data_IF_065806532533
#
_entry.id   IF_065806532533
#
_cell.length_a   1.000
_cell.length_b   1.000
_cell.length_c   1.000
_cell.angle_alpha   90.00
_cell.angle_beta   90.00
_cell.angle_gamma   90.00
#
_symmetry.space_group_name_H-M   'P 1'
#
loop_
_entity.id
_entity.type
_entity.pdbx_description
1 polymer ?
#
# COMPACT_ATOMS: atom_id res chain seq x y z
N UNK A 1 -1.37 28.71 -53.91
CA UNK A 1 -2.01 29.07 -52.85
C UNK A 1 -1.51 28.43 -51.72
N UNK A 2 -0.89 29.14 -51.05
CA UNK A 2 -0.43 28.42 -49.83
C UNK A 2 -1.61 28.30 -48.64
N UNK A 3 -1.77 26.71 -48.11
CA UNK A 3 -2.97 26.48 -47.53
C UNK A 3 -2.26 26.58 -46.22
N UNK A 4 -3.18 27.25 -45.31
CA UNK A 4 -3.07 28.12 -43.78
C UNK A 4 -3.53 26.76 -43.00
N UNK A 5 -2.49 26.02 -42.66
CA UNK A 5 -2.87 25.29 -41.52
C UNK A 5 -2.93 26.18 -40.50
N UNK A 6 -4.26 25.87 -39.82
CA UNK A 6 -4.62 26.59 -38.50
C UNK A 6 -4.15 25.27 -37.54
N UNK A 7 -3.20 25.96 -36.92
CA UNK A 7 -3.51 24.73 -35.75
C UNK A 7 -4.56 24.56 -34.59
N UNK A 8 -4.16 22.94 -34.92
CA UNK A 8 -5.44 22.06 -34.30
C UNK A 8 -5.24 22.60 -32.75
N UNK A 9 -6.51 23.20 -32.09
CA UNK A 9 -6.30 23.86 -30.47
C UNK A 9 -6.18 22.11 -29.92
N UNK A 10 -4.82 21.83 -29.42
CA UNK A 10 -5.03 20.50 -28.69
C UNK A 10 -5.83 20.56 -28.05
N UNK A 11 -6.86 19.39 -27.46
CA UNK A 11 -7.84 19.98 -26.08
C UNK A 11 -6.67 19.45 -25.11
N UNK A 12 -7.16 20.72 -24.06
CA UNK A 12 -6.03 20.69 -22.92
C UNK A 12 -6.53 19.06 -21.80
N UNK A 13 -5.19 18.74 -21.94
CA UNK A 13 -5.00 17.11 -21.21
C UNK A 13 -5.56 17.26 -19.46
N UNK A 14 -6.81 17.14 -19.06
CA UNK A 14 -7.57 17.23 -17.89
C UNK A 14 -6.66 15.45 -17.03
N UNK A 15 -6.13 16.16 -15.98
CA UNK A 15 -5.52 14.23 -15.33
C UNK A 15 -6.72 14.42 -14.12
N UNK A 16 -7.78 13.80 -14.65
CA UNK A 16 -8.65 13.46 -13.77
C UNK A 16 -8.23 12.02 -12.75
N UNK A 17 -8.50 12.47 -11.35
CA UNK A 17 -8.14 11.44 -10.63
C UNK A 17 -9.40 10.91 -9.77
N UNK A 18 -10.14 10.08 -10.06
CA UNK A 18 -11.31 9.46 -9.27
C UNK A 18 -10.85 8.80 -7.72
N UNK A 19 -11.61 8.82 -6.82
CA UNK A 19 -11.47 9.06 -5.24
C UNK A 19 -11.02 7.37 -5.53
N UNK A 20 -9.37 7.13 -4.71
CA UNK A 20 -8.39 5.66 -4.67
C UNK A 20 -7.51 5.84 -5.56
N UNK A 21 -7.16 6.80 -6.81
CA UNK A 21 -6.01 6.60 -7.75
C UNK A 21 -4.83 7.43 -6.67
N UNK A 22 -3.62 6.64 -7.29
CA UNK A 22 -2.92 7.28 -6.67
C UNK A 22 -2.09 8.40 -7.63
N UNK A 23 -2.27 9.37 -7.21
CA UNK A 23 -1.16 10.36 -7.56
C UNK A 23 0.43 10.20 -7.16
N UNK A 24 1.10 10.50 -8.45
CA UNK A 24 2.49 10.62 -8.08
C UNK A 24 2.94 12.57 -8.15
N UNK A 25 3.81 13.65 -7.70
CA UNK A 25 3.69 14.53 -7.31
C UNK A 25 5.56 14.81 -7.19
N UNK A 26 5.90 15.94 -8.68
CA UNK A 26 6.81 16.53 -8.56
C UNK A 26 6.59 17.80 -8.27
N UNK A 27 8.06 18.81 -7.52
CA UNK A 27 8.12 19.96 -7.59
C UNK A 27 9.41 19.97 -7.75
N UNK A 28 9.26 21.67 -7.36
CA UNK A 28 10.63 22.27 -7.21
C UNK A 28 10.46 23.10 -6.17
N UNK A 29 11.85 22.65 -5.62
CA UNK A 29 11.94 23.53 -4.04
C UNK A 29 12.58 24.55 -3.84
N UNK A 30 13.50 25.16 -5.13
CA UNK A 30 13.85 26.27 -5.35
C UNK A 30 13.04 27.60 -4.86
N UNK A 31 13.58 28.67 -4.91
CA UNK A 31 12.51 29.85 -4.45
C UNK A 31 11.71 30.43 -5.46
N UNK A 32 12.60 30.36 -6.17
CA UNK A 32 11.80 30.58 -7.86
C UNK A 32 10.73 29.65 -8.13
N UNK A 33 10.83 27.91 -7.52
CA UNK A 33 9.90 27.61 -8.27
C UNK A 33 8.16 27.48 -7.24
N UNK A 34 7.52 27.61 -8.77
CA UNK A 34 6.31 28.12 -8.90
C UNK A 34 5.04 26.93 -8.73
N UNK A 35 5.62 25.28 -9.07
CA UNK A 35 4.48 24.78 -9.77
C UNK A 35 4.27 22.84 -9.24
N UNK A 36 3.93 22.17 -9.52
CA UNK A 36 3.86 21.12 -9.42
C UNK A 36 3.91 19.91 -10.95
N UNK A 37 3.99 19.16 -10.93
CA UNK A 37 3.96 17.86 -12.11
C UNK A 37 3.48 16.76 -11.46
N UNK A 38 1.86 16.77 -11.57
CA UNK A 38 1.11 15.44 -10.99
C UNK A 38 0.74 14.68 -12.06
N UNK A 39 0.78 13.48 -11.67
CA UNK A 39 0.50 11.57 -12.73
C UNK A 39 -0.23 11.12 -12.12
N UNK A 40 -1.18 10.88 -12.73
CA UNK A 40 -2.39 10.04 -12.37
C UNK A 40 -1.97 8.10 -12.36
N UNK A 41 -1.53 7.85 -12.18
CA UNK A 41 -1.01 6.23 -11.79
C UNK A 41 -2.27 5.44 -11.73
N UNK A 42 -3.35 5.89 -12.25
CA UNK A 42 -4.24 4.54 -11.59
C UNK A 42 -4.81 4.13 -10.26
N UNK A 43 -5.71 3.23 -10.18
CA UNK A 43 -6.18 3.24 -8.59
C UNK A 43 -5.34 2.23 -7.56
N UNK A 44 -5.32 2.64 -6.62
CA UNK A 44 -4.06 1.60 -5.33
C UNK A 44 -4.37 0.42 -5.48
N UNK A 45 -5.54 0.19 -6.04
CA UNK A 45 -6.05 -1.66 -5.80
C UNK A 45 -4.83 -2.03 -7.04
N UNK A 46 -4.40 -1.99 -7.65
CA UNK A 46 -3.40 -2.08 -8.44
C UNK A 46 -1.98 -2.46 -7.78
N UNK A 47 -1.94 -1.88 -6.72
CA UNK A 47 -0.34 -1.44 -6.20
C UNK A 47 -0.70 -2.75 -4.82
N UNK A 48 -1.64 -2.41 -4.30
CA UNK A 48 -2.28 -3.33 -2.82
C UNK A 48 -2.35 -4.92 -3.26
N UNK A 49 -3.17 -5.00 -4.82
CA UNK A 49 -3.41 -6.33 -5.34
C UNK A 49 -1.98 -7.04 -5.94
N UNK A 50 -0.74 -6.54 -6.38
CA UNK A 50 -0.08 -6.49 -6.64
C UNK A 50 0.63 -8.05 -5.65
N UNK A 51 1.07 -8.88 -6.28
CA UNK A 51 1.76 -10.40 -6.13
C UNK A 51 3.10 -9.76 -5.10
N UNK A 52 3.21 -10.45 -3.93
CA UNK A 52 4.05 -10.03 -3.05
C UNK A 52 5.60 -10.58 -3.75
N UNK A 53 6.21 -9.37 -2.77
CA UNK A 53 7.49 -9.42 -3.61
C UNK A 53 7.81 -9.10 -5.33
N UNK A 54 6.38 -8.70 -6.34
CA UNK A 54 6.53 -8.38 -7.60
C UNK A 54 7.01 -6.92 -7.58
N UNK A 55 8.13 -6.91 -8.42
CA UNK A 55 8.12 -5.89 -9.22
C UNK A 55 7.77 -5.31 -10.46
N UNK A 56 6.90 -4.46 -10.75
CA UNK A 56 6.35 -4.33 -11.94
C UNK A 56 6.46 -2.66 -12.43
N UNK A 57 6.29 -2.37 -13.85
CA UNK A 57 6.17 -1.38 -14.15
C UNK A 57 5.26 -0.42 -14.41
N UNK A 58 4.75 1.07 -14.10
CA UNK A 58 3.46 1.16 -14.04
C UNK A 58 3.42 1.21 -15.46
N UNK A 59 2.33 0.25 -16.10
CA UNK A 59 2.17 0.48 -17.61
C UNK A 59 0.87 1.54 -17.97
N UNK A 60 0.26 1.87 -16.84
CA UNK A 60 -0.51 3.26 -17.21
C UNK A 60 0.02 4.61 -17.64
N UNK A 61 1.09 4.36 -17.06
CA UNK A 61 1.77 5.77 -17.99
C UNK A 61 2.93 5.45 -18.72
N UNK A 62 3.61 6.17 -19.92
CA UNK A 62 4.45 6.13 -20.47
C UNK A 62 6.06 6.52 -19.50
N UNK A 63 7.18 6.76 -20.11
CA UNK A 63 8.50 7.17 -19.16
C UNK A 63 8.26 8.80 -19.53
N UNK A 64 8.40 9.37 -17.89
CA UNK A 64 8.11 10.41 -17.46
C UNK A 64 9.32 11.38 -17.83
N UNK A 65 10.33 10.84 -18.65
CA UNK A 65 11.69 11.58 -18.25
C UNK A 65 11.29 12.99 -19.15
N UNK A 66 10.61 12.59 -20.38
CA UNK A 66 10.69 14.29 -21.22
C UNK A 66 9.35 15.32 -20.51
N UNK A 67 9.01 14.86 -19.93
CA UNK A 67 7.71 15.70 -18.97
C UNK A 67 8.45 16.40 -17.98
N UNK A 68 9.27 15.33 -17.26
CA UNK A 68 10.36 16.00 -15.93
C UNK A 68 11.09 17.28 -16.97
N UNK A 69 11.76 16.79 -18.15
CA UNK A 69 12.64 17.94 -17.98
C UNK A 69 11.88 19.16 -18.80
N UNK A 70 10.81 18.86 -19.30
CA UNK A 70 10.17 20.28 -19.38
C UNK A 70 9.62 20.82 -17.77
N UNK A 71 9.35 20.03 -16.96
CA UNK A 71 8.52 20.41 -16.02
C UNK A 71 9.61 21.65 -15.51
N UNK A 72 11.03 20.99 -15.13
CA UNK A 72 12.17 21.44 -14.55
C UNK A 72 12.51 22.78 -15.33
N UNK A 73 12.42 22.87 -16.82
CA UNK A 73 12.90 24.04 -17.80
C UNK A 73 11.89 25.26 -17.45
N UNK A 74 10.58 24.94 -17.04
CA UNK A 74 9.76 26.00 -16.83
C UNK A 74 9.67 26.74 -15.43
N UNK A 75 10.42 25.96 -14.64
CA UNK A 75 10.47 26.27 -13.33
C UNK A 75 11.59 26.89 -12.67
N UNK A 76 12.18 27.27 -13.35
CA UNK A 76 13.43 28.15 -13.14
C UNK A 76 14.68 27.11 -12.87
N UNK A 77 14.79 25.93 -13.05
CA UNK A 77 15.41 24.50 -12.93
C UNK A 77 17.25 24.84 -13.49
N UNK A 78 17.88 24.28 -12.63
CA UNK A 78 19.16 24.59 -13.40
C UNK A 78 19.33 23.62 -14.72
N UNK A 79 19.13 24.68 -16.05
CA UNK A 79 19.05 23.90 -17.44
C UNK A 79 19.99 23.11 -18.01
N UNK A 80 21.29 23.15 -17.06
CA UNK A 80 22.62 22.27 -17.34
C UNK A 80 22.46 20.63 -16.60
N UNK A 81 21.76 20.38 -15.75
CA UNK A 81 21.70 19.40 -14.94
C UNK A 81 20.47 19.00 -15.19
N UNK A 82 20.57 17.46 -15.89
CA UNK A 82 19.36 16.03 -16.35
C UNK A 82 18.52 16.15 -14.67
N UNK A 83 17.02 16.22 -14.91
CA UNK A 83 16.09 16.10 -13.59
C UNK A 83 16.52 15.43 -12.91
N UNK A 84 16.80 14.33 -13.04
CA UNK A 84 16.84 12.90 -12.33
C UNK A 84 18.30 13.02 -11.73
N UNK A 85 19.12 14.34 -11.78
CA UNK A 85 20.20 14.60 -10.98
C UNK A 85 19.95 16.39 -9.99
N UNK A 86 18.62 16.50 -10.08
CA UNK A 86 18.29 17.81 -9.19
C UNK A 86 18.02 17.08 -7.91
N UNK A 87 18.89 18.08 -6.58
CA UNK A 87 18.75 17.83 -5.44
C UNK A 87 17.29 18.81 -4.97
N UNK A 88 16.57 19.29 -5.98
CA UNK A 88 15.83 20.52 -5.80
C UNK A 88 14.78 20.37 -6.36
N UNK A 89 14.82 19.53 -7.51
CA UNK A 89 13.21 18.38 -7.76
C UNK A 89 13.00 16.90 -6.75
N UNK A 90 11.96 17.27 -6.51
CA UNK A 90 11.20 16.12 -5.56
C UNK A 90 10.19 15.72 -5.39
N UNK A 91 9.81 14.21 -5.19
CA UNK A 91 8.66 13.69 -5.57
C UNK A 91 8.41 12.72 -4.42
N UNK A 92 7.01 12.50 -4.44
CA UNK A 92 5.97 11.86 -3.52
C UNK A 92 4.94 10.84 -4.23
N UNK A 93 4.24 10.18 -3.49
CA UNK A 93 3.18 9.48 -4.00
C UNK A 93 1.84 9.62 -2.75
N UNK A 94 0.69 9.66 -3.63
CA UNK A 94 -0.16 9.78 -2.39
C UNK A 94 -1.94 9.18 -3.11
N UNK A 95 -2.91 8.99 -2.09
CA UNK A 95 -3.79 8.94 -2.62
C UNK A 95 -4.61 8.85 -1.52
N UNK A 96 -6.48 9.14 -1.82
CA UNK A 96 -7.19 8.28 -0.32
C UNK A 96 -8.49 7.41 -0.99
N UNK A 97 -9.08 6.98 0.34
CA UNK A 97 -10.37 6.02 -0.63
C UNK A 97 -10.81 6.11 1.05
N UNK A 98 -12.30 7.64 0.96
CA UNK A 98 -13.06 6.98 1.85
C UNK A 98 -13.80 6.22 1.79
N UNK A 99 -14.08 4.93 0.85
CA UNK A 99 -14.98 4.01 1.17
C UNK A 99 -14.12 2.74 1.92
N UNK A 100 -12.73 3.08 2.15
CA UNK A 100 -11.60 2.22 2.85
C UNK A 100 -11.24 2.50 4.28
N UNK A 101 -12.55 2.77 5.23
CA UNK A 101 -12.00 3.69 6.60
C UNK A 101 -11.20 4.80 6.53
N UNK A 102 -11.94 6.01 5.33
CA UNK A 102 -11.03 6.84 5.49
C UNK A 102 -9.31 6.71 5.21
N UNK A 103 -9.36 5.80 4.29
CA UNK A 103 -7.27 5.21 4.17
C UNK A 103 -6.40 6.61 3.06
N UNK A 104 -5.81 6.79 3.80
CA UNK A 104 -4.75 8.08 3.30
C UNK A 104 -3.82 6.52 2.77
N UNK A 105 -2.92 6.87 1.79
CA UNK A 105 -2.00 6.15 0.92
C UNK A 105 -0.84 7.28 0.85
N UNK A 106 0.71 6.87 1.35
CA UNK A 106 1.37 8.16 1.14
C UNK A 106 2.71 7.99 1.30
N UNK A 107 3.11 8.48 0.84
CA UNK A 107 4.99 8.17 0.39
C UNK A 107 5.73 8.30 1.76
N UNK A 108 6.71 7.60 1.60
CA UNK A 108 8.34 7.89 2.47
C UNK A 108 8.96 8.02 1.88
N UNK A 109 10.44 8.61 1.73
CA UNK A 109 11.99 8.61 1.30
C UNK A 109 11.80 7.63 1.76
N UNK A 110 12.57 6.84 0.81
CA UNK A 110 13.40 5.07 1.26
C UNK A 110 14.67 5.41 1.27
N UNK A 111 15.12 4.45 2.36
CA UNK A 111 16.13 5.02 2.58
C UNK A 111 17.95 4.52 1.30
N UNK A 112 17.50 3.75 0.40
CA UNK A 112 18.14 3.18 -0.64
C UNK A 112 17.12 2.36 -1.01
N UNK A 113 17.17 1.50 -2.53
CA UNK A 113 16.46 0.69 -3.24
C UNK A 113 16.80 -0.47 -2.48
N UNK A 114 17.44 -1.06 -1.53
CA UNK A 114 17.65 -2.10 -0.82
C UNK A 114 16.84 -1.98 0.60
N UNK A 115 16.65 -0.96 1.07
CA UNK A 115 16.18 -0.97 2.75
C UNK A 115 15.30 0.15 2.80
N UNK A 116 14.39 -0.11 3.06
CA UNK A 116 12.90 0.30 3.62
C UNK A 116 13.70 1.72 4.70
N UNK A 117 12.78 2.33 4.94
CA UNK A 117 12.50 3.65 6.03
C UNK A 117 12.00 3.00 7.18
N UNK A 118 12.43 3.80 8.18
CA UNK A 118 11.57 3.07 9.22
C UNK A 118 9.97 3.30 9.06
N UNK A 119 9.28 2.77 9.66
CA UNK A 119 7.97 3.19 9.32
C UNK A 119 7.37 4.52 9.70
N UNK A 120 6.00 5.02 9.27
CA UNK A 120 5.20 5.94 10.06
C UNK A 120 4.81 5.70 11.41
N UNK A 121 4.67 6.79 12.18
CA UNK A 121 4.18 6.36 13.73
C UNK A 121 2.70 6.27 13.24
N UNK A 122 1.57 5.11 13.37
CA UNK A 122 0.03 5.66 13.42
C UNK A 122 -0.22 6.61 14.11
N UNK A 123 -1.16 7.19 13.31
CA UNK A 123 -1.85 8.91 13.94
C UNK A 123 -3.12 8.20 14.49
N UNK A 124 -3.08 9.24 15.61
CA UNK A 124 -5.02 9.59 15.80
C UNK A 124 -5.79 9.79 14.84
N UNK A 125 -7.44 9.95 15.40
CA UNK A 125 -8.12 10.35 14.27
C UNK A 125 -8.17 12.06 13.56
N UNK A 126 -7.74 12.50 14.50
CA UNK A 126 -7.89 14.24 14.44
C UNK A 126 -6.49 14.63 13.49
N UNK A 127 -5.55 14.38 13.57
CA UNK A 127 -4.25 13.98 12.99
C UNK A 127 -4.85 13.35 11.40
N UNK A 128 -5.43 12.68 11.24
CA UNK A 128 -5.78 11.61 9.99
C UNK A 128 -6.91 12.09 9.24
N UNK A 129 -8.00 12.91 10.01
CA UNK A 129 -8.80 13.86 9.42
C UNK A 129 -7.85 15.02 8.75
N UNK A 130 -7.34 15.92 9.37
CA UNK A 130 -6.34 16.75 8.64
C UNK A 130 -5.91 16.45 7.60
N UNK A 131 -4.94 15.66 7.52
CA UNK A 131 -4.31 15.10 6.42
C UNK A 131 -4.96 14.61 5.06
N UNK A 132 -6.26 13.76 5.50
CA UNK A 132 -7.76 13.85 4.52
C UNK A 132 -7.64 14.48 3.61
N UNK A 133 -8.33 15.43 4.80
CA UNK A 133 -8.79 17.34 4.05
C UNK A 133 -7.60 17.37 2.96
N UNK A 134 -6.16 17.78 3.35
CA UNK A 134 -4.89 18.30 2.77
C UNK A 134 -5.30 17.44 1.36
N UNK A 135 -4.88 16.29 1.56
CA UNK A 135 -5.21 15.31 0.05
C UNK A 135 -6.40 15.18 -0.39
N UNK A 136 -7.42 15.53 -0.03
CA UNK A 136 -8.88 15.39 -0.82
C UNK A 136 -8.68 17.26 -1.87
N UNK A 137 -8.11 18.11 -0.76
CA UNK A 137 -8.01 19.61 -1.64
C UNK A 137 -7.56 19.38 -3.31
N UNK A 138 -6.23 18.47 -2.80
CA UNK A 138 -5.17 18.47 -4.19
C UNK A 138 -6.12 17.31 -4.98
N UNK A 139 -6.51 16.49 -4.55
CA UNK A 139 -7.46 15.40 -5.96
C UNK A 139 -8.43 16.24 -6.09
N UNK A 140 -9.46 16.82 -5.56
CA UNK A 140 -11.04 16.91 -5.75
C UNK A 140 -10.67 18.52 -6.39
N UNK A 141 -10.07 19.63 -6.24
CA UNK A 141 -9.97 20.79 -6.59
C UNK A 141 -8.86 21.02 -7.57
N UNK A 142 -7.49 21.25 -7.28
CA UNK A 142 -6.80 21.35 -7.69
C UNK A 142 -6.50 20.74 -9.34
N UNK A 143 -7.13 19.62 -9.10
CA UNK A 143 -7.37 18.46 -10.33
C UNK A 143 -8.01 19.19 -11.40
N UNK A 144 -9.44 19.78 -11.04
CA UNK A 144 -10.65 20.89 -12.11
C UNK A 144 -9.57 21.82 -12.33
N UNK A 145 -8.62 22.50 -11.84
CA UNK A 145 -7.97 23.79 -12.39
C UNK A 145 -6.85 23.68 -12.84
N UNK A 146 -6.11 22.99 -13.41
CA UNK A 146 -5.21 22.27 -14.69
C UNK A 146 -5.75 22.55 -15.80
N UNK A 147 -7.09 22.66 -16.44
CA UNK A 147 -7.23 22.81 -17.75
C UNK A 147 -6.69 24.52 -18.38
N UNK A 148 -6.60 25.65 -17.45
CA UNK A 148 -6.55 26.81 -17.93
C UNK A 148 -6.02 27.68 -18.00
N UNK A 149 -4.62 27.41 -17.11
CA UNK A 149 -3.58 28.47 -16.35
C UNK A 149 -1.92 27.57 -16.98
N UNK A 150 -1.48 26.32 -17.31
CA UNK A 150 -0.43 25.96 -17.67
C UNK A 150 0.12 25.93 -19.01
N UNK A 151 1.10 26.75 -19.66
CA UNK A 151 1.44 26.46 -20.63
C UNK A 151 1.69 24.92 -21.06
N UNK A 152 1.74 24.59 -22.13
CA UNK A 152 1.32 23.32 -22.84
C UNK A 152 1.52 22.24 -22.01
N UNK A 153 0.45 21.30 -21.52
CA UNK A 153 0.57 19.98 -21.33
C UNK A 153 1.66 19.34 -21.66
N UNK A 154 2.52 18.46 -21.44
CA UNK A 154 3.73 17.85 -21.51
C UNK A 154 3.73 17.65 -23.27
N UNK A 155 4.52 18.15 -24.12
CA UNK A 155 4.76 18.05 -25.57
C UNK A 155 5.01 16.67 -25.33
N UNK A 156 5.50 15.31 -24.44
CA UNK A 156 5.78 14.03 -24.68
C UNK A 156 4.57 13.16 -24.74
N UNK A 157 3.44 14.15 -24.07
CA UNK A 157 2.12 12.87 -24.44
C UNK A 157 1.51 11.78 -23.83
N UNK A 158 1.86 12.21 -22.62
CA UNK A 158 1.61 11.57 -21.34
C UNK A 158 0.10 11.99 -20.74
N UNK A 159 -1.13 11.38 -21.58
CA UNK A 159 -2.40 11.92 -21.45
C UNK A 159 -2.84 12.08 -19.96
N UNK A 160 -1.89 11.29 -18.72
CA UNK A 160 -2.13 11.41 -17.29
C UNK A 160 -1.49 11.84 -16.67
N UNK A 161 -0.79 12.90 -17.29
CA UNK A 161 0.26 13.97 -16.25
C UNK A 161 -0.14 15.37 -16.32
N UNK A 162 0.03 16.21 -15.65
CA UNK A 162 -0.19 17.82 -15.93
C UNK A 162 0.70 18.63 -14.92
N UNK A 163 0.96 19.81 -15.66
CA UNK A 163 1.44 20.98 -14.72
C UNK A 163 0.47 21.25 -14.22
N UNK A 164 0.90 22.37 -12.72
CA UNK A 164 -0.10 23.04 -12.01
C UNK A 164 0.96 23.94 -11.32
N UNK A 165 0.08 25.49 -11.73
CA UNK A 165 1.21 26.31 -11.15
C UNK A 165 0.24 27.07 -9.70
N UNK A 166 1.48 27.57 -9.27
CA UNK A 166 0.88 28.29 -7.98
C UNK A 166 0.72 29.56 -8.08
N UNK A 167 -0.05 29.73 -7.57
CA UNK A 167 -0.61 31.41 -7.17
C UNK A 167 -0.68 31.24 -6.11
N UNK A 168 -0.78 32.71 -5.57
CA UNK A 168 -1.10 32.89 -3.70
C UNK A 168 -2.56 32.63 -3.36
N UNK A 169 -3.47 31.89 -4.10
CA UNK A 169 -4.81 32.20 -4.21
C UNK A 169 -4.87 30.51 -4.48
N UNK A 170 -4.24 29.54 -5.02
CA UNK A 170 -4.29 28.21 -4.97
C UNK A 170 -4.38 27.29 -4.05
N UNK A 171 -4.68 28.06 -2.84
CA UNK A 171 -5.14 26.72 -1.91
C UNK A 171 -4.72 25.06 -2.19
N UNK A 172 -5.19 24.77 -2.99
CA UNK A 172 -5.44 23.48 -3.53
C UNK A 172 -4.47 23.33 -4.22
N UNK A 173 -3.17 23.88 -4.76
CA UNK A 173 -2.11 23.27 -5.39
C UNK A 173 -1.32 21.96 -4.29
N UNK A 174 -0.85 21.54 -5.01
CA UNK A 174 -0.31 20.05 -3.94
C UNK A 174 1.08 20.87 -3.54
N UNK A 175 2.03 21.55 -4.01
CA UNK A 175 2.46 22.37 -3.37
C UNK A 175 2.67 23.52 -2.49
N UNK A 176 0.90 23.81 -2.40
CA UNK A 176 0.87 24.54 -1.45
C UNK A 176 0.52 23.75 0.19
N UNK A 177 0.10 22.56 -0.34
CA UNK A 177 -0.40 21.42 0.15
C UNK A 177 0.77 21.13 1.78
N UNK A 178 1.91 20.66 0.54
CA UNK A 178 3.25 20.15 1.14
C UNK A 178 4.29 21.01 1.31
N UNK A 179 4.09 22.31 0.64
CA UNK A 179 5.65 23.61 1.08
C UNK A 179 5.74 24.20 1.86
N UNK A 180 4.43 24.78 2.13
CA UNK A 180 4.76 25.82 3.09
C UNK A 180 5.49 25.79 4.45
N UNK A 181 6.24 26.42 4.23
CA UNK A 181 7.87 25.97 5.21
C UNK A 181 7.69 24.83 5.95
N UNK A 182 8.48 24.08 5.91
CA UNK A 182 8.73 22.70 6.81
C UNK A 182 7.55 21.65 6.95
N UNK A 183 6.41 21.83 6.07
CA UNK A 183 5.56 20.89 6.24
C UNK A 183 5.65 19.72 5.30
N UNK A 184 5.90 20.02 4.37
CA UNK A 184 6.11 18.47 3.12
C UNK A 184 5.77 17.27 4.09
N UNK A 185 4.26 17.26 4.32
CA UNK A 185 3.37 16.22 5.30
C UNK A 185 2.17 16.29 5.16
N UNK A 186 1.52 17.07 4.16
CA UNK A 186 0.15 17.09 4.53
C UNK A 186 -0.23 17.52 6.25
N UNK A 187 0.25 18.25 6.57
CA UNK A 187 0.25 18.68 8.24
C UNK A 187 0.15 17.64 9.18
N UNK A 188 0.39 16.30 8.73
CA UNK A 188 0.56 14.93 9.53
C UNK A 188 1.38 14.24 9.48
N UNK A 189 2.29 13.84 8.49
CA UNK A 189 3.64 12.95 8.28
C UNK A 189 4.61 14.03 7.84
N UNK A 190 5.81 13.82 8.66
CA UNK A 190 7.04 14.55 8.08
C UNK A 190 7.43 14.06 7.14
N UNK A 191 8.11 14.50 5.96
CA UNK A 191 9.05 14.35 4.91
C UNK A 191 8.27 13.03 4.15
N UNK A 192 7.28 13.38 3.35
CA UNK A 192 6.78 12.05 2.46
C UNK A 192 7.27 12.38 1.06
N UNK A 193 8.89 13.37 0.68
CA UNK A 193 9.34 13.69 -0.67
C UNK A 193 10.48 13.43 -0.58
N UNK A 194 11.23 12.81 -1.89
CA UNK A 194 12.44 12.19 -2.05
C UNK A 194 12.98 12.80 -3.28
N UNK A 195 14.76 13.78 -2.98
CA UNK A 195 14.99 14.41 -4.35
C UNK A 195 15.44 13.27 -5.23
N UNK A 196 16.33 13.72 -5.92
CA UNK A 196 17.26 13.45 -7.27
C UNK A 196 18.54 13.67 -7.02
N UNK A 197 18.84 14.03 -5.90
CA UNK A 197 20.50 14.72 -5.91
C UNK A 197 21.78 13.63 -5.64
N UNK A 198 21.28 12.33 -5.39
CA UNK A 198 21.85 10.64 -5.42
C UNK A 198 21.77 10.51 -6.82
N UNK A 199 20.75 10.77 -7.58
CA UNK A 199 19.91 9.98 -8.87
C UNK A 199 19.63 9.16 -8.81
N UNK A 200 18.60 8.90 -9.94
CA UNK A 200 16.95 8.01 -10.01
C UNK A 200 17.25 7.00 -9.81
N UNK A 201 18.39 6.31 -9.69
CA UNK A 201 18.11 5.14 -9.20
C UNK A 201 18.55 4.73 -7.78
N UNK A 202 18.83 6.12 -7.15
CA UNK A 202 18.91 5.81 -5.59
C UNK A 202 17.65 6.82 -4.83
N UNK A 203 16.66 7.68 -6.11
CA UNK A 203 15.37 7.81 -5.61
C UNK A 203 14.35 6.90 -5.70
N UNK A 204 13.87 6.62 -4.50
CA UNK A 204 12.84 5.53 -4.28
C UNK A 204 11.95 6.35 -3.10
N UNK A 205 10.62 5.61 -2.95
CA UNK A 205 9.69 6.41 -1.79
C UNK A 205 8.98 4.36 -1.59
N UNK A 206 8.94 4.46 0.37
CA UNK A 206 8.29 3.23 0.39
C UNK A 206 6.96 4.04 0.46
N UNK A 207 5.72 3.27 0.59
CA UNK A 207 4.47 3.02 0.09
C UNK A 207 3.39 2.87 1.00
N UNK A 208 2.88 3.46 2.07
CA UNK A 208 1.98 3.03 2.95
C UNK A 208 0.77 3.14 2.90
N UNK A 209 -0.25 2.51 3.46
CA UNK A 209 -1.58 3.21 4.26
C UNK A 209 -1.91 3.52 4.78
N UNK A 210 -2.44 4.38 5.98
CA UNK A 210 -2.72 4.54 6.87
C UNK A 210 -4.59 4.62 7.29
N UNK A 211 -4.87 3.71 8.07
CA UNK A 211 -6.54 3.87 7.99
C UNK A 211 -6.68 4.33 9.81
N UNK A 212 -7.83 5.02 9.70
CA UNK A 212 -8.07 5.96 10.85
C UNK A 212 -9.03 5.08 12.09
N UNK A 213 -8.57 4.60 12.91
CA UNK A 213 -9.43 4.57 14.17
C UNK A 213 -11.03 4.79 14.23
N UNK A 214 -11.85 3.92 14.48
CA UNK A 214 -13.05 4.43 14.94
C UNK A 214 -13.18 5.26 15.66
N UNK A 215 -12.78 5.71 16.90
CA UNK A 215 -12.28 6.74 18.12
C UNK A 215 -11.16 7.56 17.87
N UNK A 216 -11.92 9.04 17.19
CA UNK A 216 -11.31 9.96 16.86
C UNK A 216 -9.94 10.21 17.26
N UNK A 217 -9.82 9.75 19.03
CA UNK A 217 -8.73 9.45 19.67
C UNK A 217 -7.72 8.46 20.33
N UNK A 218 -8.25 7.09 19.35
CA UNK A 218 -7.55 6.28 19.33
C UNK A 218 -6.58 6.46 17.96
N UNK A 219 -5.54 5.43 17.90
CA UNK A 219 -4.32 5.33 17.50
C UNK A 219 -5.45 4.34 16.05
N UNK A 220 -5.22 4.86 14.78
CA UNK A 220 -5.37 4.10 13.53
C UNK A 220 -4.50 2.93 13.26
N UNK A 221 -4.05 1.89 11.77
CA UNK A 221 -2.72 1.38 11.75
C UNK A 221 -2.23 2.02 10.27
N UNK A 222 -1.21 1.79 10.13
CA UNK A 222 -0.13 1.86 9.09
C UNK A 222 0.61 0.42 8.64
N UNK A 223 -0.10 0.73 7.56
CA UNK A 223 0.90 -0.97 7.33
C UNK A 223 1.61 -0.39 5.44
N UNK A 224 2.87 -1.32 5.22
CA UNK A 224 3.51 -1.23 4.03
C UNK A 224 3.19 -1.82 3.24
N UNK A 225 3.15 -1.33 1.90
CA UNK A 225 2.48 -1.97 0.79
C UNK A 225 3.89 -2.35 -0.39
N UNK A 226 4.64 -1.63 -0.09
CA UNK A 226 5.93 -1.89 -0.75
C UNK A 226 6.55 -0.16 -1.16
N UNK A 227 7.14 0.09 -2.29
CA UNK A 227 7.72 1.19 -2.90
C UNK A 227 7.86 1.91 -4.48
N UNK A 228 7.83 2.54 -4.95
CA UNK A 228 8.11 3.20 -5.94
C UNK A 228 9.41 3.66 -6.34
N UNK A 229 9.86 3.43 -7.57
CA UNK A 229 11.52 3.47 -7.70
C UNK A 229 10.78 3.93 -9.05
N UNK A 230 11.84 5.16 -10.02
CA UNK A 230 12.16 5.54 -11.20
C UNK A 230 13.16 5.46 -12.25
N UNK A 231 13.33 5.37 -13.01
CA UNK A 231 14.37 5.13 -13.84
C UNK A 231 15.08 7.05 -14.61
N UNK A 232 16.16 6.79 -14.82
CA UNK A 232 16.31 8.26 -15.72
C UNK A 232 15.68 8.35 -16.88
N UNK A 233 15.41 7.89 -17.25
CA UNK A 233 14.45 7.41 -18.34
C UNK A 233 13.17 7.85 -17.91
N UNK A 234 12.31 7.87 -16.64
CA UNK A 234 11.41 8.18 -16.15
C UNK A 234 10.37 7.03 -16.35
N UNK A 235 10.83 6.09 -16.28
CA UNK A 235 10.12 4.81 -16.13
C UNK A 235 9.80 4.60 -14.64
N UNK A 236 8.19 4.48 -14.23
CA UNK A 236 8.33 4.48 -12.34
C UNK A 236 7.46 2.99 -12.54
N UNK A 237 8.50 2.14 -11.67
CA UNK A 237 7.84 0.47 -11.02
C UNK A 237 7.23 0.73 -9.47
N UNK A 238 6.54 -0.25 -9.20
CA UNK A 238 6.43 -0.57 -8.20
C UNK A 238 6.76 -1.79 -7.56
N UNK A 239 7.24 -2.25 -6.50
CA UNK A 239 7.64 -3.19 -6.03
C UNK A 239 7.19 -3.55 -4.89
N UNK A 240 5.64 -4.56 -5.02
CA UNK A 240 5.03 -5.11 -3.70
C UNK A 240 6.11 -5.67 -2.97
N UNK A 241 5.88 -4.99 -1.20
CA UNK A 241 6.43 -5.57 -0.02
C UNK A 241 6.21 -6.93 -0.10
N UNK A 242 7.48 -7.91 0.08
CA UNK A 242 7.48 -9.52 0.18
C UNK A 242 6.65 -9.33 1.53
N UNK A 243 5.87 -10.66 1.51
CA UNK A 243 4.46 -11.03 2.53
C UNK A 243 5.64 -10.86 4.24
N UNK A 244 4.97 -9.87 4.62
CA UNK A 244 5.64 -9.93 6.32
C UNK A 244 4.73 -10.97 6.62
N UNK A 245 5.97 -12.09 7.06
CA UNK A 245 5.28 -13.39 7.57
C UNK A 245 4.47 -13.13 9.14
N UNK A 246 5.20 -12.06 9.50
CA UNK A 246 4.70 -11.99 10.88
C UNK A 246 3.70 -10.99 11.04
N UNK A 247 2.92 -10.26 9.80
CA UNK A 247 1.88 -9.20 9.55
C UNK A 247 0.70 -10.05 10.23
N UNK A 248 0.28 -9.48 11.31
CA UNK A 248 -1.34 -9.60 11.54
C UNK A 248 -2.07 -7.95 11.73
N UNK A 249 -2.86 -8.42 10.76
CA UNK A 249 -3.64 -7.01 10.39
C UNK A 249 -4.63 -6.35 11.65
N UNK A 250 -5.37 -7.65 11.89
CA UNK A 250 -6.41 -7.49 12.52
C UNK A 250 -6.21 -7.64 14.25
N UNK A 251 -5.02 -7.94 14.42
CA UNK A 251 -4.35 -7.96 16.11
C UNK A 251 -4.70 -9.02 16.56
N UNK A 252 -5.68 -10.48 16.15
CA UNK A 252 -5.94 -11.08 17.14
C UNK A 252 -4.99 -12.43 17.42
N UNK A 253 -3.72 -12.41 16.52
CA UNK A 253 -2.48 -13.11 17.04
C UNK A 253 -2.26 -14.24 15.94
N UNK A 254 -2.51 -14.19 15.41
CA UNK A 254 -2.77 -14.75 14.18
C UNK A 254 -1.93 -14.05 12.51
N UNK A 255 -1.07 -14.15 11.98
CA UNK A 255 -0.70 -13.77 10.86
C UNK A 255 -1.86 -13.62 9.76
N UNK A 256 -1.36 -13.00 9.15
CA UNK A 256 -2.12 -12.59 7.39
C UNK A 256 -1.78 -14.29 6.72
N UNK A 257 -0.80 -14.58 7.22
CA UNK A 257 0.04 -15.92 6.19
C UNK A 257 -0.62 -16.89 6.55
N UNK A 258 -0.74 -17.45 7.56
CA UNK A 258 -1.39 -18.26 8.23
C UNK A 258 -3.08 -17.91 8.34
N UNK A 259 -3.11 -16.90 8.07
CA UNK A 259 -4.79 -17.05 8.01
C UNK A 259 -5.14 -16.97 6.60
N UNK A 260 -4.81 -16.75 5.82
CA UNK A 260 -4.88 -17.03 3.76
C UNK A 260 -4.74 -18.57 3.62
N UNK A 261 -3.96 -19.19 4.79
CA UNK A 261 -3.23 -20.90 4.59
C UNK A 261 -4.85 -21.71 5.61
N UNK A 262 -5.13 -21.23 6.39
CA UNK A 262 -6.37 -21.60 7.36
C UNK A 262 -7.62 -21.32 6.65
N UNK A 263 -7.90 -20.00 6.26
CA UNK A 263 -9.00 -19.37 5.04
C UNK A 263 -9.92 -18.85 6.12
N UNK A 264 -9.42 -17.98 6.45
CA UNK A 264 -9.86 -17.48 7.63
C UNK A 264 -9.46 -15.77 7.21
N UNK A 265 -10.04 -14.70 7.65
CA UNK A 265 -9.86 -13.47 7.11
C UNK A 265 -9.52 -12.53 7.81
N UNK A 266 -7.88 -12.07 7.45
CA UNK A 266 -6.88 -11.24 8.05
C UNK A 266 -7.54 -9.88 8.24
N UNK A 267 -8.85 -9.19 7.86
CA UNK A 267 -8.72 -8.54 8.86
C UNK A 267 -10.11 -8.17 9.43
N UNK A 268 -10.33 -9.38 10.09
CA UNK A 268 -11.69 -10.02 10.89
C UNK A 268 -10.97 -10.84 12.25
N UNK A 269 -10.39 -10.19 13.28
CA UNK A 269 -10.05 -10.68 14.75
C UNK A 269 -10.99 -11.87 15.35
N UNK A 270 -12.44 -12.07 14.55
CA UNK A 270 -13.35 -13.10 14.73
C UNK A 270 -13.21 -13.96 14.07
N UNK A 271 -12.31 -13.84 13.09
CA UNK A 271 -12.44 -15.07 11.62
C UNK A 271 -11.25 -15.73 12.02
N UNK A 272 -10.90 -16.48 13.07
CA UNK A 272 -9.75 -17.33 13.01
C UNK A 272 -9.86 -18.54 13.17
N UNK A 273 -8.58 -19.50 13.06
CA UNK A 273 -8.67 -21.18 12.88
C UNK A 273 -8.73 -21.62 14.39
N UNK A 274 -9.87 -22.13 14.34
CA UNK A 274 -10.41 -22.94 15.91
C UNK A 274 -10.35 -24.22 15.57
N UNK A 275 -10.45 -25.08 16.80
CA UNK A 275 -10.64 -26.10 16.92
C UNK A 275 -12.21 -26.34 18.23
N UNK A 276 -12.82 -27.00 17.60
CA UNK A 276 -13.84 -27.04 18.55
C UNK A 276 -13.37 -28.28 19.93
N UNK A 277 -14.05 -27.77 21.21
CA UNK A 277 -14.15 -28.62 22.24
C UNK A 277 -14.42 -30.07 21.70
N UNK A 278 -13.87 -31.36 22.27
CA UNK A 278 -13.86 -32.70 21.66
C UNK A 278 -15.05 -32.97 21.96
N UNK A 279 -16.11 -33.89 21.50
CA UNK A 279 -17.16 -34.81 22.38
C UNK A 279 -16.59 -35.34 22.93
N UNK A 280 -16.50 -35.74 24.12
CA UNK A 280 -16.23 -36.84 25.50
C UNK A 280 -16.53 -38.05 25.81
N UNK A 281 -16.01 -39.47 25.59
CA UNK A 281 -16.73 -40.44 25.83
C UNK A 281 -15.97 -40.88 27.29
N UNK A 282 -16.19 -40.58 28.70
CA UNK A 282 -15.20 -40.82 28.63
C UNK A 282 -14.46 -42.29 29.23
N UNK A 283 -13.25 -42.21 29.15
CA UNK A 283 -12.87 -43.75 29.45
C UNK A 283 -12.66 -44.20 27.87
N UNK A 284 -13.53 -44.19 26.73
CA UNK A 284 -14.05 -44.59 25.60
C UNK A 284 -13.39 -43.83 24.12
N UNK A 285 -13.73 -42.38 24.09
CA UNK A 285 -13.32 -41.86 22.61
C UNK A 285 -13.63 -40.32 22.92
N UNK A 286 -12.79 -39.17 22.08
CA UNK A 286 -13.25 -38.13 21.84
C UNK A 286 -13.07 -38.03 20.42
N UNK A 287 -14.31 -37.00 20.14
CA UNK A 287 -14.73 -36.34 18.86
C UNK A 287 -14.41 -35.40 18.85
N UNK A 288 -13.32 -35.10 17.73
CA UNK A 288 -13.07 -34.06 17.11
C UNK A 288 -13.83 -33.24 15.85
N UNK A 289 -14.32 -32.34 15.54
CA UNK A 289 -15.10 -31.71 14.13
C UNK A 289 -14.33 -30.84 13.99
N UNK A 290 -14.10 -30.48 12.90
CA UNK A 290 -13.27 -29.30 12.38
C UNK A 290 -13.92 -28.59 10.82
N UNK A 291 -14.20 -27.55 10.66
CA UNK A 291 -14.75 -27.12 8.90
C UNK A 291 -13.21 -27.31 8.48
N UNK A 292 -13.34 -27.04 7.09
CA UNK A 292 -11.96 -27.51 5.99
C UNK A 292 -12.13 -26.85 5.03
N UNK A 293 -11.24 -26.11 4.57
CA UNK A 293 -11.26 -25.62 3.02
C UNK A 293 -10.84 -26.70 1.98
N UNK A 294 -10.70 -26.30 1.14
CA UNK A 294 -10.14 -26.86 -0.24
C UNK A 294 -8.47 -26.87 -0.08
N UNK A 295 -7.99 -27.94 -0.79
CA UNK A 295 -6.84 -28.32 -0.94
C UNK A 295 -5.54 -27.38 0.44
N UNK A 296 -5.98 -28.43 1.68
CA UNK A 296 -4.96 -28.23 2.65
C UNK A 296 -4.72 -29.14 3.30
N UNK A 297 -3.76 -29.42 4.22
CA UNK A 297 -3.43 -30.52 4.92
C UNK A 297 -4.03 -30.12 6.19
N UNK A 298 -4.98 -30.70 7.30
CA UNK A 298 -4.74 -30.68 8.70
C UNK A 298 -4.35 -31.43 9.34
N UNK A 299 -3.62 -31.37 10.49
CA UNK A 299 -3.48 -32.52 11.52
C UNK A 299 -4.05 -32.24 12.58
N UNK A 300 -4.31 -33.25 13.40
CA UNK A 300 -4.58 -33.27 14.93
C UNK A 300 -2.94 -33.77 15.66
N UNK A 301 -2.78 -33.17 16.20
CA UNK A 301 -1.86 -33.12 17.53
C UNK A 301 -2.02 -33.73 18.85
N UNK A 302 -1.48 -34.57 19.49
CA UNK A 302 -1.59 -34.46 20.46
C UNK A 302 -0.37 -34.70 21.56
N UNK A 303 -0.35 -33.87 22.66
CA UNK A 303 0.38 -34.08 23.81
C UNK A 303 -0.03 -34.38 25.06
N UNK A 304 0.59 -35.25 25.73
CA UNK A 304 0.18 -35.95 27.50
C UNK A 304 0.72 -34.85 28.25
N UNK A 305 1.88 -33.80 28.48
CA UNK A 305 2.48 -32.79 28.90
C UNK A 305 3.49 -31.73 28.22
N UNK A 306 2.41 -30.54 28.61
CA UNK A 306 2.68 -29.43 27.95
C UNK A 306 3.81 -29.10 28.23
N UNK A 307 4.39 -28.90 29.39
CA UNK A 307 6.20 -28.51 30.08
C UNK A 307 7.30 -29.65 29.68
N UNK A 308 7.07 -30.77 29.29
CA UNK A 308 7.86 -31.90 28.71
C UNK A 308 8.07 -32.74 27.75
N UNK A 309 6.57 -32.77 27.47
CA UNK A 309 6.34 -33.27 26.36
C UNK A 309 6.22 -32.82 24.60
N UNK A 310 6.42 -33.69 23.87
CA UNK A 310 6.28 -32.86 22.44
C UNK A 310 4.91 -33.73 21.84
N UNK A 311 4.83 -32.58 20.70
CA UNK A 311 3.49 -32.40 20.30
C UNK A 311 3.87 -33.33 19.23
N UNK A 312 3.22 -34.75 18.71
CA UNK A 312 2.96 -35.60 18.03
C UNK A 312 1.70 -35.81 17.17
N UNK A 313 1.60 -35.72 15.93
CA UNK A 313 0.57 -36.01 14.87
C UNK A 313 -0.17 -37.57 15.19
N UNK A 314 -1.08 -37.27 15.36
CA UNK A 314 -2.36 -38.71 15.80
C UNK A 314 -3.37 -38.87 14.52
N UNK A 315 -3.12 -37.40 13.76
CA UNK A 315 -4.55 -38.09 13.30
C UNK A 315 -4.38 -36.73 12.06
N UNK A 316 -4.31 -37.44 10.30
CA UNK A 316 -3.99 -36.33 9.26
C UNK A 316 -4.82 -36.52 8.34
N UNK A 317 -5.73 -35.29 7.87
CA UNK A 317 -6.78 -35.18 6.73
C UNK A 317 -6.34 -34.51 5.75
N UNK A 318 -6.26 -34.64 4.44
CA UNK A 318 -5.78 -33.93 3.41
C UNK A 318 -7.12 -33.43 2.82
N UNK A 319 -7.35 -32.53 2.60
CA UNK A 319 -8.80 -31.83 1.75
C UNK A 319 -8.73 -31.91 0.62
N UNK A 320 -9.42 -32.47 -0.24
CA UNK A 320 -9.32 -32.83 -1.80
C UNK A 320 -9.62 -31.45 -2.07
N UNK A 321 -10.35 -31.18 -3.52
CA UNK A 321 -10.55 -29.94 -4.04
C UNK A 321 -11.45 -29.25 -3.82
N UNK A 322 -12.45 -30.01 -2.59
CA UNK A 322 -14.06 -29.73 -1.71
C UNK A 322 -13.29 -29.38 -0.63
N UNK A 323 -14.05 -28.44 -0.22
CA UNK A 323 -14.07 -28.65 1.73
C UNK A 323 -15.16 -29.35 2.20
N UNK A 324 -14.45 -30.18 2.85
CA UNK A 324 -14.98 -31.45 3.27
C UNK A 324 -15.09 -31.36 5.23
N UNK A 325 -16.13 -31.42 6.02
CA UNK A 325 -15.97 -31.54 7.70
C UNK A 325 -14.75 -32.64 7.92
N UNK A 326 -14.18 -32.15 8.44
CA UNK A 326 -12.91 -33.44 9.17
C UNK A 326 -13.97 -34.13 10.56
N UNK A 327 -14.11 -35.09 10.68
CA UNK A 327 -14.57 -35.51 11.27
C UNK A 327 -13.71 -36.82 12.08
N UNK A 328 -13.23 -36.53 12.87
CA UNK A 328 -11.92 -37.75 13.66
C UNK A 328 -12.06 -38.34 15.26
N UNK A 329 -12.82 -39.81 15.19
CA UNK A 329 -13.07 -39.92 16.80
C UNK A 329 -11.59 -40.74 17.02
N UNK A 330 -11.22 -40.53 18.59
CA UNK A 330 -9.96 -40.82 19.26
C UNK A 330 -10.33 -41.66 19.76
N UNK A 331 -9.82 -43.14 19.45
CA UNK A 331 -10.09 -44.49 20.23
C UNK A 331 -9.16 -44.77 20.94
N UNK A 332 -7.51 -43.77 21.05
CA UNK A 332 -6.73 -44.97 21.75
C UNK A 332 -6.95 -45.03 22.74
N UNK A 333 -6.97 -46.31 23.18
CA UNK A 333 -7.04 -46.77 25.08
C UNK A 333 -6.15 -45.39 26.25
N UNK A 334 -4.89 -45.56 25.84
CA UNK A 334 -3.93 -44.85 26.38
C UNK A 334 -3.82 -43.63 26.14
N UNK A 335 -4.38 -42.50 25.09
CA UNK A 335 -5.00 -41.74 25.17
C UNK A 335 -6.11 -40.97 26.32
N UNK A 336 -7.11 -42.01 26.06
CA UNK A 336 -8.22 -42.20 26.40
C UNK A 336 -8.52 -42.26 28.24
N UNK A 337 -7.51 -43.21 28.77
CA UNK A 337 -7.30 -43.36 29.89
C UNK A 337 -6.06 -42.31 30.61
N UNK A 338 -6.08 -41.20 29.93
CA UNK A 338 -5.04 -40.07 30.58
C UNK A 338 -5.50 -39.23 31.60
N UNK A 339 -5.20 -39.11 32.85
CA UNK A 339 -5.87 -38.24 33.72
C UNK A 339 -5.78 -36.85 33.18
N UNK A 340 -4.94 -36.54 31.98
CA UNK A 340 -4.71 -35.04 30.97
C UNK A 340 -3.94 -35.59 29.94
N UNK A 341 -4.23 -34.39 28.95
CA UNK A 341 -4.00 -34.22 27.85
C UNK A 341 -4.62 -33.62 26.70
N UNK A 342 -3.74 -32.99 25.79
CA UNK A 342 -3.49 -32.03 25.50
C UNK A 342 -3.87 -31.83 23.70
N UNK A 343 -4.63 -31.62 23.02
CA UNK A 343 -4.80 -31.89 21.57
C UNK A 343 -4.43 -29.83 20.62
N UNK A 344 -4.30 -30.02 19.84
CA UNK A 344 -4.35 -28.85 18.99
C UNK A 344 -4.33 -29.68 17.45
N UNK A 345 -5.33 -28.59 16.72
CA UNK A 345 -5.04 -28.79 14.67
C UNK A 345 -4.14 -27.75 14.25
N UNK A 346 -3.61 -28.27 13.58
CA UNK A 346 -3.08 -27.82 12.19
C UNK A 346 -3.16 -27.85 10.85
N UNK A 347 -3.32 -26.53 10.26
CA UNK A 347 -3.81 -26.52 8.89
C UNK A 347 -2.08 -25.69 8.27
N UNK A 348 -2.26 -26.91 6.75
CA UNK A 348 -0.94 -26.42 5.86
C UNK A 348 -1.12 -26.47 4.70
N UNK A 349 -0.64 -25.75 3.69
CA UNK A 349 -0.87 -26.10 2.49
C UNK A 349 -0.08 -27.71 2.24
N UNK A 350 -0.40 -28.17 1.38
CA UNK A 350 -0.25 -29.92 1.06
C UNK A 350 1.37 -30.42 0.71
#
# INVERSE_FOLDING_TARGET
MAGLLLPVAQADLVVQAAQGNVLLAFRDTTASGTGSYLVNIGPVAQFAGAAAGSSTAVATIGALGADLDEFDSTEGGEDVIPWHQRSKVVWSAFSRNASDQDAIYISRPRTSIAQQSTPYAARNGFAHNTAFAEISSVIGQGYNVLSSTVGAPNSAGNARGGFQTSTASDSPVYRFQVATEARQDFATWPNIEKDFGAGAANSALDFYVHRKAPALSSLGTVDYLGYFSITSAGVVSFTRAASNPNLDSDGDGFTDADEVIAGTDPNNASSYFKIAPPVVVPGTSRTFNLTTIASRRYAIEYNADLATGAWAEVYVHSSGTGAAPLNWVDTDPARNAAPRGFYRAKVTNP
#
